data_IF_836848590816
#
_entry.id   IF_836848590816
#
_cell.length_a   1.000
_cell.length_b   1.000
_cell.length_c   1.000
_cell.angle_alpha   90.00
_cell.angle_beta   90.00
_cell.angle_gamma   90.00
#
_symmetry.space_group_name_H-M   'P 1'
#
loop_
_entity.id
_entity.type
_entity.pdbx_description
1 polymer ?
#
# COMPACT_ATOMS: atom_id res chain seq x y z
N UNK A 1 -0.32 -11.69 -0.13
CA UNK A 1 0.64 -12.58 -0.88
C UNK A 1 0.70 -12.19 -2.68
N UNK A 2 1.87 -11.59 -2.96
CA UNK A 2 1.35 -11.06 -4.32
C UNK A 2 2.07 -12.56 -5.48
N UNK A 3 1.30 -12.65 -6.05
CA UNK A 3 1.85 -13.65 -6.96
C UNK A 3 1.84 -13.01 -8.35
N UNK A 4 2.67 -12.98 -9.49
CA UNK A 4 2.50 -11.97 -11.14
C UNK A 4 3.19 -13.51 -11.77
N UNK A 5 2.22 -14.47 -12.26
CA UNK A 5 2.94 -14.95 -13.56
C UNK A 5 3.65 -14.52 -15.07
N UNK A 6 4.11 -14.74 -15.97
CA UNK A 6 4.94 -14.33 -17.06
C UNK A 6 3.66 -14.65 -18.01
N UNK A 7 3.23 -14.16 -18.80
CA UNK A 7 2.68 -14.41 -20.30
C UNK A 7 3.30 -14.35 -21.41
N UNK A 8 2.88 -15.35 -22.26
CA UNK A 8 3.86 -15.22 -23.62
C UNK A 8 3.05 -14.20 -24.36
N UNK A 9 4.25 -12.99 -24.50
CA UNK A 9 4.31 -11.74 -25.18
C UNK A 9 3.98 -10.79 -24.23
N UNK A 10 4.29 -11.07 -22.65
CA UNK A 10 4.76 -10.04 -21.93
C UNK A 10 6.45 -9.47 -21.97
N UNK A 11 6.54 -8.33 -21.97
CA UNK A 11 7.97 -7.77 -21.76
C UNK A 11 8.20 -7.87 -20.12
N UNK A 12 9.55 -8.12 -19.50
CA UNK A 12 9.78 -8.11 -18.75
C UNK A 12 9.28 -6.74 -17.74
N UNK A 13 9.35 -5.45 -18.58
CA UNK A 13 8.99 -4.35 -17.72
C UNK A 13 7.47 -4.05 -17.59
N UNK A 14 6.90 -4.97 -18.24
CA UNK A 14 5.01 -5.33 -17.56
C UNK A 14 5.05 -5.78 -16.89
N UNK A 15 5.59 -6.84 -16.43
CA UNK A 15 5.13 -8.07 -15.62
C UNK A 15 6.06 -7.24 -14.17
N UNK A 16 6.98 -6.48 -14.42
CA UNK A 16 7.55 -5.55 -12.66
C UNK A 16 6.61 -4.53 -12.86
N UNK A 17 6.01 -4.07 -13.54
CA UNK A 17 4.96 -2.61 -13.17
C UNK A 17 4.07 -3.43 -13.10
N UNK A 18 3.05 -4.60 -13.71
CA UNK A 18 2.27 -5.30 -12.78
C UNK A 18 2.43 -5.75 -11.58
N UNK A 19 3.70 -6.28 -10.98
CA UNK A 19 3.72 -6.73 -9.52
C UNK A 19 4.18 -5.48 -8.60
N UNK A 20 4.76 -4.38 -9.05
CA UNK A 20 4.58 -3.38 -8.30
C UNK A 20 3.29 -2.70 -8.06
N UNK A 21 2.22 -2.29 -8.97
CA UNK A 21 0.92 -2.19 -8.78
C UNK A 21 0.37 -2.96 -7.85
N UNK A 22 0.46 -4.21 -8.15
CA UNK A 22 -0.12 -5.54 -6.86
C UNK A 22 0.28 -4.99 -5.77
N UNK A 23 1.75 -5.28 -5.52
CA UNK A 23 2.41 -4.86 -4.23
C UNK A 23 2.00 -3.13 -3.60
N UNK A 24 1.73 -2.21 -4.41
CA UNK A 24 1.25 -0.85 -4.06
C UNK A 24 -0.91 -1.17 -3.74
N UNK A 25 -1.23 -1.59 -4.42
CA UNK A 25 -2.67 -1.99 -4.09
C UNK A 25 -3.07 -2.88 -2.87
N UNK A 26 -1.80 -4.01 -2.95
CA UNK A 26 -2.38 -4.89 -1.66
C UNK A 26 -1.71 -4.05 -0.03
N UNK A 27 -1.40 -2.50 -0.43
CA UNK A 27 -0.48 -1.90 0.38
C UNK A 27 0.18 -3.05 1.68
N UNK A 28 1.25 -3.48 1.15
CA UNK A 28 1.96 -4.49 2.11
C UNK A 28 3.37 -3.67 2.53
N UNK A 29 3.90 -2.82 1.61
CA UNK A 29 4.69 -2.29 2.12
C UNK A 29 5.14 -1.10 3.51
N UNK A 30 3.32 -0.59 3.37
CA UNK A 30 2.95 -0.05 4.30
C UNK A 30 2.68 -0.88 5.81
N UNK A 31 2.06 -2.22 5.47
CA UNK A 31 1.52 -3.00 6.61
C UNK A 31 3.06 -3.09 7.36
N UNK A 32 4.15 -3.27 6.64
CA UNK A 32 5.72 -4.08 6.86
C UNK A 32 5.98 -3.14 8.02
N UNK A 33 6.05 -2.00 7.37
CA UNK A 33 6.40 -0.64 8.23
C UNK A 33 5.39 -0.48 9.56
N UNK A 34 4.69 -0.67 9.48
CA UNK A 34 3.87 -0.81 10.32
C UNK A 34 3.91 -1.66 11.52
N UNK A 35 4.39 -3.13 10.86
CA UNK A 35 4.51 -4.23 11.48
C UNK A 35 5.89 -4.11 12.20
N UNK A 36 6.69 -3.69 11.43
CA UNK A 36 8.19 -3.43 11.73
C UNK A 36 8.62 -3.14 13.25
N UNK A 37 7.87 -2.70 14.64
CA UNK A 37 8.11 -1.87 15.71
C UNK A 37 7.15 -2.59 16.32
N UNK A 38 6.73 -2.84 17.74
CA UNK A 38 5.64 -2.86 18.29
C UNK A 38 5.19 -1.22 18.51
N UNK A 39 4.05 -0.69 18.35
CA UNK A 39 3.05 -0.09 18.93
C UNK A 39 1.79 -0.33 19.72
N UNK A 40 1.47 0.60 21.05
CA UNK A 40 0.44 0.35 21.87
C UNK A 40 -0.23 0.50 20.80
N UNK A 41 -1.60 -0.05 21.45
CA UNK A 41 -2.80 -0.40 20.69
C UNK A 41 -3.24 1.08 20.62
N UNK A 42 -3.09 1.86 21.40
CA UNK A 42 -3.66 3.26 22.01
C UNK A 42 -3.08 4.12 20.58
N UNK A 43 -1.96 4.06 20.01
CA UNK A 43 -0.94 4.54 19.39
C UNK A 43 -1.07 4.11 17.85
N UNK A 44 -1.36 3.15 17.56
CA UNK A 44 -1.96 2.19 16.71
C UNK A 44 -3.06 2.82 15.91
N UNK A 45 -4.09 3.08 16.75
CA UNK A 45 -5.74 3.95 16.69
C UNK A 45 -5.60 5.04 16.36
N UNK A 46 -4.52 5.87 17.15
CA UNK A 46 -4.21 7.43 16.54
C UNK A 46 -3.61 7.39 15.07
N UNK A 47 -2.60 6.67 15.24
CA UNK A 47 -2.08 7.08 13.57
C UNK A 47 -3.30 6.83 12.73
N UNK A 48 -3.88 5.26 12.74
CA UNK A 48 -5.20 5.11 11.70
C UNK A 48 -6.06 6.58 11.03
N UNK A 49 -6.22 7.01 12.20
CA UNK A 49 -7.48 7.96 12.55
C UNK A 49 -6.40 9.24 11.43
N UNK A 50 -5.37 9.70 12.03
CA UNK A 50 -4.80 10.51 11.49
C UNK A 50 -4.45 10.54 9.97
N UNK A 51 -4.48 9.44 9.83
CA UNK A 51 -4.13 9.06 8.71
C UNK A 51 -5.48 9.36 7.58
N UNK A 52 -6.49 8.76 8.01
CA UNK A 52 -7.82 8.54 7.69
C UNK A 52 -8.00 10.22 7.09
N UNK A 53 -8.01 10.24 8.19
CA UNK A 53 -8.49 12.14 8.20
C UNK A 53 -7.47 13.08 6.95
N UNK A 54 -6.36 12.61 6.91
CA UNK A 54 -5.12 13.38 6.09
C UNK A 54 -5.72 12.88 4.65
N UNK A 55 -6.20 11.60 4.65
CA UNK A 55 -6.83 10.85 3.08
C UNK A 55 -8.23 11.77 2.57
N UNK A 56 -8.71 12.27 3.54
CA UNK A 56 -10.21 13.11 3.55
C UNK A 56 -9.90 13.84 3.00
N UNK A 57 -9.16 14.77 3.81
CA UNK A 57 -8.44 16.34 3.66
C UNK A 57 -7.60 16.39 2.45
N UNK A 58 -7.08 15.60 1.46
CA UNK A 58 -6.17 15.22 0.33
C UNK A 58 -7.25 15.31 -0.78
N UNK A 59 -8.77 14.48 -0.54
CA UNK A 59 -9.33 14.31 -1.57
C UNK A 59 -10.42 15.38 -1.49
N UNK A 60 -10.87 16.25 -0.69
CA UNK A 60 -11.22 17.55 -0.30
C UNK A 60 -10.68 18.64 -1.67
N UNK A 61 -9.57 18.81 -1.36
CA UNK A 61 -8.29 19.58 -2.38
C UNK A 61 -8.37 19.09 -3.88
N UNK A 62 -8.61 17.81 -4.06
CA UNK A 62 -8.12 17.59 -5.25
C UNK A 62 -9.93 17.57 -6.33
N UNK A 63 -10.96 18.00 -5.10
CA UNK A 63 -12.27 18.14 -6.09
C UNK A 63 -12.73 19.48 -5.85
#
# INVERSE_FOLDING_TARGET
MVVVKKMPGDSDDSVIRKFTRKVINENILAEAKRRQFYLKPSLAKKQKQEEARRVRKMQRIAA
#
